data_IF_376352022971
#
_entry.id   IF_376352022971
#
_cell.length_a   1.000
_cell.length_b   1.000
_cell.length_c   1.000
_cell.angle_alpha   90.00
_cell.angle_beta   90.00
_cell.angle_gamma   90.00
#
_symmetry.space_group_name_H-M   'P 1'
#
loop_
_entity.id
_entity.type
_entity.pdbx_description
1 polymer ?
#
# COMPACT_ATOMS: atom_id res chain seq x y z
N UNK A 1 43.48 7.39 7.92
CA UNK A 1 42.65 5.93 8.79
C UNK A 1 41.62 4.97 8.00
N UNK A 2 42.47 3.84 7.65
CA UNK A 2 41.75 2.96 6.25
C UNK A 2 40.42 2.31 7.15
N UNK A 3 39.64 2.20 6.46
CA UNK A 3 38.03 1.57 6.23
C UNK A 3 38.03 0.29 6.06
N UNK A 4 38.86 -0.64 7.10
CA UNK A 4 38.92 -2.05 7.21
C UNK A 4 39.15 -2.64 8.51
N UNK A 5 37.41 -2.32 9.06
CA UNK A 5 37.52 -3.48 10.19
C UNK A 5 36.03 -3.07 11.21
N UNK A 6 35.51 -3.57 10.79
CA UNK A 6 34.18 -3.63 11.23
C UNK A 6 32.90 -4.73 10.93
N UNK A 7 33.18 -5.86 10.60
CA UNK A 7 32.77 -6.77 10.13
C UNK A 7 33.17 -7.91 11.04
N UNK A 8 33.04 -8.25 12.23
CA UNK A 8 33.11 -9.44 12.88
C UNK A 8 32.68 -9.45 14.47
N UNK A 9 31.23 -9.69 14.95
CA UNK A 9 30.91 -9.72 16.11
C UNK A 9 29.42 -10.07 16.46
N UNK A 10 28.62 -11.04 15.34
CA UNK A 10 27.48 -11.19 15.84
C UNK A 10 27.57 -12.94 16.24
N UNK A 11 28.28 -13.43 17.09
CA UNK A 11 28.26 -14.79 17.18
C UNK A 11 27.64 -14.92 18.91
N UNK A 12 27.05 -16.46 18.33
CA UNK A 12 26.71 -16.62 19.54
C UNK A 12 26.32 -16.25 21.38
N UNK A 13 24.94 -16.00 21.29
CA UNK A 13 23.97 -16.44 22.74
C UNK A 13 23.29 -16.17 22.49
N UNK A 14 22.14 -17.46 22.56
CA UNK A 14 21.72 -17.99 24.25
C UNK A 14 20.63 -19.28 23.65
N UNK A 15 21.55 -20.64 23.95
CA UNK A 15 20.76 -21.63 23.89
C UNK A 15 20.89 -21.57 25.55
N UNK A 16 19.44 -21.39 25.81
CA UNK A 16 18.87 -21.88 27.17
C UNK A 16 17.68 -22.62 27.36
N UNK A 17 18.15 -23.78 27.79
CA UNK A 17 16.92 -24.79 28.00
C UNK A 17 16.19 -24.67 28.99
N UNK A 18 15.57 -24.49 29.47
CA UNK A 18 14.18 -24.70 30.54
C UNK A 18 13.31 -26.13 30.36
N UNK A 19 13.71 -27.15 31.01
CA UNK A 19 12.77 -28.40 31.61
C UNK A 19 12.32 -27.57 32.70
N UNK A 20 11.13 -27.73 32.50
CA UNK A 20 10.33 -27.83 33.85
C UNK A 20 9.56 -28.88 33.28
N UNK A 21 8.97 -29.97 34.89
CA UNK A 21 8.28 -31.03 34.99
C UNK A 21 6.62 -30.93 34.62
N UNK A 22 6.15 -31.84 34.09
CA UNK A 22 4.84 -32.09 34.47
C UNK A 22 3.94 -31.80 35.86
N UNK A 23 3.03 -30.94 35.59
CA UNK A 23 1.63 -31.28 36.72
C UNK A 23 0.11 -30.74 36.14
N UNK A 24 -0.57 -31.10 36.98
CA UNK A 24 -1.73 -31.14 35.78
C UNK A 24 -2.73 -29.70 36.48
N UNK A 25 -3.17 -28.76 35.75
CA UNK A 25 -4.50 -28.32 36.01
C UNK A 25 -5.03 -27.27 34.50
N UNK A 26 -5.91 -27.39 34.00
CA UNK A 26 -6.74 -26.05 33.67
C UNK A 26 -6.75 -24.61 33.10
N UNK A 27 -6.42 -24.42 31.90
CA UNK A 27 -7.18 -23.35 30.99
C UNK A 27 -6.51 -21.66 30.69
N UNK A 28 -6.80 -21.93 29.14
CA UNK A 28 -6.81 -21.11 28.21
C UNK A 28 -5.59 -20.09 27.89
N UNK A 29 -5.83 -19.39 26.75
CA UNK A 29 -4.85 -18.95 25.87
C UNK A 29 -4.23 -19.51 25.12
N UNK A 30 -4.55 -20.40 24.42
CA UNK A 30 -3.38 -20.60 23.10
C UNK A 30 -3.02 -19.42 22.21
N UNK A 31 -1.76 -19.25 22.14
CA UNK A 31 -1.24 -18.96 20.22
C UNK A 31 0.37 -19.17 20.49
N UNK A 32 0.11 -19.95 18.63
CA UNK A 32 1.53 -19.19 18.17
C UNK A 32 1.13 -18.71 16.64
N UNK A 33 1.20 -17.10 16.56
CA UNK A 33 0.69 -16.35 15.73
C UNK A 33 2.21 -16.58 14.45
N UNK A 34 1.61 -18.25 13.48
CA UNK A 34 2.89 -18.18 12.42
C UNK A 34 2.24 -17.37 10.94
N UNK A 35 2.99 -16.90 10.09
CA UNK A 35 3.01 -16.04 9.35
C UNK A 35 2.12 -16.90 8.28
N UNK A 36 1.46 -15.49 7.19
CA UNK A 36 1.23 -15.11 6.15
C UNK A 36 0.57 -16.40 5.45
N UNK A 37 -0.87 -16.10 5.13
CA UNK A 37 -1.06 -16.13 3.80
C UNK A 37 -2.88 -16.33 3.81
N UNK A 38 -3.12 -15.14 3.90
CA UNK A 38 -5.06 -15.50 3.94
C UNK A 38 -5.39 -14.39 3.12
N UNK A 39 -5.54 -14.67 1.48
CA UNK A 39 -5.96 -14.11 0.57
C UNK A 39 -7.34 -13.83 1.11
N UNK A 40 -7.19 -11.95 1.53
CA UNK A 40 -8.39 -11.02 1.90
C UNK A 40 -9.00 -11.25 0.23
N UNK A 41 -10.11 -11.90 0.70
CA UNK A 41 -11.51 -12.07 -0.35
C UNK A 41 -11.63 -10.86 -0.87
N UNK A 42 -11.94 -10.88 -2.46
CA UNK A 42 -11.97 -9.04 -3.15
C UNK A 42 -12.89 -8.56 -2.32
N UNK A 43 -13.04 -7.77 -1.89
CA UNK A 43 -13.93 -6.67 -1.14
C UNK A 43 -14.60 -6.49 -2.41
N UNK A 44 -15.60 -7.14 -2.36
CA UNK A 44 -16.96 -6.33 -2.90
C UNK A 44 -17.24 -5.12 -2.58
N UNK A 45 -17.32 -4.17 -4.29
CA UNK A 45 -18.31 -3.35 -4.49
C UNK A 45 -18.59 -2.62 -3.52
N UNK A 46 -17.96 -1.93 -2.71
CA UNK A 46 -18.48 -0.92 -1.65
C UNK A 46 -18.95 0.08 -2.93
N UNK A 47 -19.97 0.24 -3.46
CA UNK A 47 -20.18 1.50 -3.63
C UNK A 47 -20.08 2.73 -2.70
N UNK A 48 -18.41 3.11 -3.05
CA UNK A 48 -17.80 4.26 -2.09
C UNK A 48 -18.53 5.45 -2.82
N UNK A 49 -19.42 6.28 -1.70
CA UNK A 49 -20.25 7.23 -2.36
C UNK A 49 -19.50 8.26 -2.79
N UNK A 50 -19.27 7.95 -4.07
CA UNK A 50 -18.08 8.65 -4.97
C UNK A 50 -18.10 9.96 -5.52
N UNK A 51 -17.88 10.84 -4.70
CA UNK A 51 -18.36 12.64 -4.59
C UNK A 51 -18.05 13.14 -6.17
N UNK A 52 -19.41 13.18 -7.09
CA UNK A 52 -19.68 13.44 -7.98
C UNK A 52 -18.89 14.68 -8.40
N UNK A 53 -18.17 14.71 -9.54
CA UNK A 53 -17.34 16.20 -10.20
C UNK A 53 -18.49 16.59 -11.12
N UNK A 54 -18.24 18.12 -10.19
CA UNK A 54 -19.66 18.83 -10.39
C UNK A 54 -19.66 19.42 -11.88
N UNK A 55 -20.63 19.53 -12.94
CA UNK A 55 -20.50 19.72 -14.45
C UNK A 55 -20.09 21.37 -14.52
N UNK A 56 -19.99 21.99 -13.19
CA UNK A 56 -19.54 23.12 -13.68
C UNK A 56 -17.67 23.29 -13.11
N UNK A 57 -17.26 21.87 -12.81
CA UNK A 57 -16.01 22.26 -12.59
C UNK A 57 -15.03 22.58 -13.99
N UNK A 58 -13.83 23.45 -14.34
CA UNK A 58 -12.79 23.28 -15.08
C UNK A 58 -12.54 22.32 -15.56
N UNK A 59 -12.27 21.86 -16.85
CA UNK A 59 -12.24 21.38 -18.09
C UNK A 59 -10.70 20.18 -17.63
N UNK A 60 -9.96 21.69 -17.57
CA UNK A 60 -8.31 20.83 -16.96
C UNK A 60 -8.55 20.12 -15.53
N UNK A 61 -9.34 20.51 -14.71
CA UNK A 61 -9.43 19.61 -13.39
C UNK A 61 -9.96 18.21 -13.68
N UNK A 62 -11.07 18.40 -14.27
CA UNK A 62 -12.01 17.00 -14.55
C UNK A 62 -10.75 16.57 -15.39
N UNK A 63 -10.24 16.35 -16.09
CA UNK A 63 -9.03 15.77 -17.01
C UNK A 63 -8.14 15.12 -16.36
N UNK A 64 -7.45 16.01 -14.66
CA UNK A 64 -6.52 15.80 -14.25
C UNK A 64 -7.30 14.48 -13.23
N UNK A 65 -8.11 14.68 -12.78
CA UNK A 65 -9.11 14.09 -11.46
C UNK A 65 -9.27 12.76 -11.62
N UNK A 66 -9.82 12.63 -13.91
CA UNK A 66 -10.11 11.42 -14.62
C UNK A 66 -8.43 10.66 -15.16
N UNK A 67 -7.40 11.37 -15.25
CA UNK A 67 -6.36 10.63 -15.58
C UNK A 67 -5.46 10.21 -13.79
N UNK A 68 -5.75 10.86 -13.04
CA UNK A 68 -5.73 10.22 -11.51
C UNK A 68 -6.60 8.93 -11.34
N UNK A 69 -7.52 9.05 -11.36
CA UNK A 69 -8.81 7.62 -11.32
C UNK A 69 -7.94 7.01 -11.93
N UNK A 70 -7.51 6.77 -13.42
CA UNK A 70 -7.28 5.55 -14.43
C UNK A 70 -5.58 4.94 -13.66
N UNK A 71 -4.82 6.16 -13.31
CA UNK A 71 -3.99 5.70 -12.64
C UNK A 71 -3.70 5.00 -11.52
N UNK A 72 -4.76 5.23 -10.70
CA UNK A 72 -4.75 4.68 -9.22
C UNK A 72 -5.55 3.59 -9.71
N UNK A 73 -6.96 3.17 -10.36
CA UNK A 73 -6.92 2.03 -11.00
C UNK A 73 -6.15 1.02 -11.48
N UNK A 74 -5.10 1.79 -12.55
CA UNK A 74 -4.25 0.72 -12.96
C UNK A 74 -3.29 0.40 -11.54
N UNK A 75 -3.00 1.25 -10.49
CA UNK A 75 -1.30 1.03 -9.58
C UNK A 75 -2.55 -0.61 -9.29
N UNK A 76 -3.95 -0.11 -8.69
CA UNK A 76 -4.52 -1.31 -7.63
C UNK A 76 -4.71 -2.45 -8.70
N UNK A 77 -4.86 -2.49 -9.84
CA UNK A 77 -5.20 -3.85 -10.41
C UNK A 77 -3.43 -4.27 -11.09
N UNK A 78 -2.36 -3.70 -10.62
CA UNK A 78 -0.79 -4.09 -10.58
C UNK A 78 -0.56 -4.69 -9.46
N UNK A 79 -1.58 -4.25 -8.16
CA UNK A 79 -1.77 -5.03 -6.91
C UNK A 79 -0.77 -4.07 -6.12
N UNK A 80 -1.17 -2.92 -6.69
CA UNK A 80 -0.42 -1.62 -5.38
C UNK A 80 -1.55 -0.75 -4.93
N UNK A 81 -1.45 -0.19 -3.95
CA UNK A 81 -2.42 0.72 -3.11
C UNK A 81 -1.40 1.72 -2.75
N UNK A 82 -1.78 2.77 -3.28
CA UNK A 82 -1.16 4.13 -2.12
C UNK A 82 -1.31 4.98 -1.57
N UNK A 83 -0.51 5.02 -0.06
CA UNK A 83 -1.05 5.76 1.33
C UNK A 83 -0.41 6.64 1.32
N UNK A 84 -0.98 8.14 1.36
CA UNK A 84 -0.41 9.06 2.29
C UNK A 84 -1.86 9.96 3.17
N UNK A 85 -0.82 9.94 4.49
CA UNK A 85 -1.33 10.58 5.60
C UNK A 85 -2.41 9.50 5.68
N UNK A 86 -1.81 8.33 5.90
CA UNK A 86 -3.33 7.26 6.59
C UNK A 86 -4.30 7.07 5.53
N UNK A 87 -4.43 7.65 4.86
CA UNK A 87 -5.53 7.58 3.43
C UNK A 87 -5.08 7.30 2.61
N UNK A 88 -5.99 6.24 1.77
CA UNK A 88 -5.42 5.37 0.53
C UNK A 88 -5.68 6.75 -0.63
N UNK A 89 -5.27 6.86 -1.88
CA UNK A 89 -5.15 7.06 -2.92
C UNK A 89 -6.80 7.69 -3.66
N UNK A 90 -7.91 6.74 -3.10
CA UNK A 90 -9.31 6.72 -3.35
C UNK A 90 -9.93 7.86 -2.84
N UNK A 91 -9.18 8.42 -1.57
CA UNK A 91 -9.96 9.07 -0.59
C UNK A 91 -9.00 10.62 -0.90
N UNK A 92 -7.98 10.46 -1.34
CA UNK A 92 -7.34 11.76 -1.91
C UNK A 92 -8.00 12.49 -3.11
N UNK A 93 -8.65 11.48 -3.82
CA UNK A 93 -9.41 11.47 -5.36
C UNK A 93 -10.83 12.26 -4.72
N UNK A 94 -11.66 11.51 -3.85
CA UNK A 94 -12.38 12.48 -3.33
C UNK A 94 -12.36 13.75 -2.81
N UNK A 95 -11.11 13.85 -1.93
CA UNK A 95 -10.74 15.19 -1.67
C UNK A 95 -10.39 16.24 -2.96
N UNK A 96 -9.90 15.50 -3.85
CA UNK A 96 -9.91 16.30 -4.90
C UNK A 96 -10.82 17.16 -5.67
N UNK A 97 -11.75 16.21 -5.79
CA UNK A 97 -13.38 16.29 -6.24
C UNK A 97 -13.94 17.41 -5.45
N UNK A 98 -13.96 17.55 -4.35
CA UNK A 98 -14.31 18.50 -3.24
C UNK A 98 -13.38 19.47 -3.42
N UNK A 99 -12.41 19.63 -3.42
CA UNK A 99 -11.50 20.84 -4.19
C UNK A 99 -12.03 21.72 -5.35
N UNK A 100 -12.45 20.70 -6.48
CA UNK A 100 -12.67 21.07 -7.44
C UNK A 100 -14.51 21.75 -7.53
N UNK A 101 -15.05 21.41 -7.00
CA UNK A 101 -16.46 21.58 -6.68
C UNK A 101 -16.28 22.96 -5.93
N UNK A 102 -15.68 23.25 -5.14
CA UNK A 102 -15.47 24.14 -4.03
C UNK A 102 -14.44 25.51 -4.93
N UNK A 103 -14.11 25.36 -6.46
CA UNK A 103 -13.67 26.14 -7.32
C UNK A 103 -12.20 26.28 -6.94
N UNK A 104 -11.54 25.21 -5.79
CA UNK A 104 -10.28 25.72 -5.71
C UNK A 104 -9.23 24.75 -6.40
N UNK A 105 -9.88 24.99 -7.67
CA UNK A 105 -8.91 24.53 -9.44
C UNK A 105 -7.23 24.52 -8.50
N UNK A 106 -6.19 25.11 -8.13
CA UNK A 106 -5.15 24.61 -7.85
C UNK A 106 -4.70 23.51 -6.67
N UNK A 107 -5.73 23.06 -5.55
CA UNK A 107 -5.42 22.28 -4.84
C UNK A 107 -6.81 21.00 -5.65
N UNK A 108 -7.00 20.76 -6.18
CA UNK A 108 -7.52 19.93 -7.28
C UNK A 108 -6.41 19.19 -7.84
N UNK A 109 -6.05 19.94 -8.67
CA UNK A 109 -4.76 19.98 -9.59
C UNK A 109 -3.76 19.33 -8.99
N UNK A 110 -3.16 20.06 -7.57
CA UNK A 110 -2.16 19.44 -6.77
C UNK A 110 -2.14 17.92 -6.42
N UNK A 111 -3.53 17.89 -5.74
CA UNK A 111 -4.18 16.59 -5.78
C UNK A 111 -4.19 15.52 -6.50
N UNK A 112 -4.85 16.14 -7.61
CA UNK A 112 -4.94 14.95 -8.88
C UNK A 112 -3.42 14.34 -9.80
N UNK A 113 -2.71 15.21 -9.81
CA UNK A 113 -1.51 15.08 -9.79
C UNK A 113 -0.69 13.94 -9.38
N UNK A 114 -0.80 14.55 -7.74
CA UNK A 114 0.07 13.77 -7.10
C UNK A 114 -0.50 12.05 -6.86
N UNK A 115 -1.86 12.17 -6.89
CA UNK A 115 -2.36 10.75 -7.15
C UNK A 115 -1.70 10.37 -8.36
N UNK A 116 -2.10 10.54 -9.62
CA UNK A 116 -1.56 10.32 -10.83
C UNK A 116 -0.07 10.34 -10.97
N UNK A 117 0.71 10.79 -10.38
CA UNK A 117 2.43 10.28 -10.50
C UNK A 117 2.35 9.10 -9.42
N UNK A 118 1.60 9.22 -8.39
CA UNK A 118 1.75 7.85 -7.30
C UNK A 118 1.30 6.51 -7.96
N UNK A 119 -0.04 6.70 -8.66
CA UNK A 119 -0.44 5.60 -9.16
C UNK A 119 0.13 5.02 -10.32
N UNK A 120 0.88 6.11 -11.24
CA UNK A 120 1.75 5.54 -12.42
C UNK A 120 3.35 4.73 -11.52
N UNK A 121 3.59 5.20 -10.99
CA UNK A 121 5.61 4.84 -10.03
C UNK A 121 4.87 3.40 -9.35
N UNK A 122 3.34 3.51 -8.72
CA UNK A 122 3.20 2.32 -7.95
C UNK A 122 2.61 1.31 -8.87
N UNK A 123 2.09 1.31 -10.21
CA UNK A 123 2.02 0.19 -11.19
C UNK A 123 3.25 -0.58 -12.05
N UNK A 124 4.73 0.94 -11.84
CA UNK A 124 5.25 0.39 -12.59
C UNK A 124 6.56 -0.31 -11.25
N UNK A 125 6.16 -0.53 -9.62
CA UNK A 125 7.23 -0.52 -8.93
C UNK A 125 6.51 -2.21 -9.27
N UNK A 126 5.06 -2.29 -8.98
CA UNK A 126 4.01 -3.94 -9.14
C UNK A 126 4.47 -4.22 -10.31
N UNK A 127 4.44 -3.79 -11.16
CA UNK A 127 4.47 -4.45 -12.31
C UNK A 127 6.65 -4.95 -12.28
N UNK A 128 7.30 -4.42 -11.83
CA UNK A 128 8.67 -5.14 -11.89
C UNK A 128 8.95 -6.02 -10.66
N UNK A 129 7.91 -6.06 -9.11
CA UNK A 129 7.84 -6.73 -8.57
C UNK A 129 7.56 -8.42 -9.31
N UNK A 130 6.64 -8.13 -9.82
CA UNK A 130 6.01 -9.43 -9.89
C UNK A 130 7.41 -9.59 -10.95
N UNK A 131 7.81 -9.42 -11.98
CA UNK A 131 9.31 -9.56 -12.47
C UNK A 131 10.74 -10.50 -11.51
N UNK A 132 10.70 -9.74 -10.68
CA UNK A 132 11.75 -10.10 -9.75
C UNK A 132 10.80 -11.56 -9.31
N UNK A 133 9.90 -11.43 -8.93
CA UNK A 133 9.48 -12.67 -8.25
C UNK A 133 9.35 -13.86 -9.07
N UNK A 134 9.63 -13.55 -10.38
CA UNK A 134 9.37 -14.85 -11.43
C UNK A 134 10.75 -15.05 -11.61
N UNK A 135 11.79 -14.53 -11.73
CA UNK A 135 13.17 -14.57 -11.40
C UNK A 135 14.00 -15.33 -10.49
N UNK A 136 13.64 -14.78 -8.91
CA UNK A 136 13.61 -15.74 -7.80
C UNK A 136 13.30 -16.85 -7.79
N UNK A 137 12.05 -17.53 -8.93
CA UNK A 137 11.27 -18.85 -8.53
C UNK A 137 12.37 -19.93 -9.18
N UNK A 138 12.31 -19.25 -10.43
CA UNK A 138 13.12 -20.42 -11.71
C UNK A 138 14.98 -20.73 -11.38
N UNK A 139 15.35 -20.30 -9.94
CA UNK A 139 17.08 -20.65 -10.13
C UNK A 139 16.60 -21.61 -8.48
N UNK A 140 15.57 -22.27 -8.15
CA UNK A 140 14.94 -23.44 -6.86
C UNK A 140 14.81 -24.88 -7.70
#
# INVERSE_FOLDING_TARGET
MNLKTLFAALALSLMATVAIAADDKKADEAKPAEAKAEAKPAADAKKEEKVELSADADAEVKAAIEAADAANAAAKKAGFEWFWKDKPASKHLEDAIKAANDGKKEDAMKLAKTIENAGKQGQEQAEKAKTAGVETKAVN
#
